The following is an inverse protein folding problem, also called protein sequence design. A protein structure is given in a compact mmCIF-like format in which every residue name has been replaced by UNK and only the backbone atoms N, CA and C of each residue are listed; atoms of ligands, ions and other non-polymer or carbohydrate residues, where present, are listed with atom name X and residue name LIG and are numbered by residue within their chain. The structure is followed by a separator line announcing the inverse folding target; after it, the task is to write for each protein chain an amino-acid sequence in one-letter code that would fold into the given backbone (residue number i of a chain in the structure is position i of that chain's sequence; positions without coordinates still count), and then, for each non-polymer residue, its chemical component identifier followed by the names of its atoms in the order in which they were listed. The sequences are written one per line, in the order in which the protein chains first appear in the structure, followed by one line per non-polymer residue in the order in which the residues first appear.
data_IF_557129347666
#
_entry.id   IF_557129347666
#
_cell.length_a   1.000
_cell.length_b   1.000
_cell.length_c   1.000
_cell.angle_alpha   90.00
_cell.angle_beta   90.00
_cell.angle_gamma   90.00
#
_symmetry.space_group_name_H-M   'P 1'
#
loop_
_entity.id
_entity.type
_entity.pdbx_description
1 polymer ?
#
# COMPACT_ATOMS: atom_id res chain seq x y z
N UNK A 1 9.06 14.62 -36.26
CA UNK A 1 7.46 15.02 -36.87
C UNK A 1 7.15 13.64 -37.67
N UNK A 2 6.30 12.68 -37.28
CA UNK A 2 5.85 11.65 -37.96
C UNK A 2 5.62 11.75 -38.82
N UNK A 3 4.92 11.19 -40.22
CA UNK A 3 5.22 11.33 -41.64
C UNK A 3 4.71 10.05 -42.14
N UNK A 4 3.69 10.16 -42.80
CA UNK A 4 3.02 8.78 -43.71
C UNK A 4 3.27 9.51 -45.07
N UNK A 5 2.92 8.78 -45.99
CA UNK A 5 2.99 8.46 -47.11
C UNK A 5 1.86 8.25 -48.44
N UNK A 6 1.27 9.38 -49.05
CA UNK A 6 0.30 9.02 -50.02
C UNK A 6 0.32 9.38 -51.18
N UNK A 7 -0.12 8.98 -52.35
CA UNK A 7 -0.04 9.07 -53.64
C UNK A 7 -0.87 10.22 -54.21
N UNK A 8 -0.62 11.53 -54.34
CA UNK A 8 -1.75 12.77 -54.58
C UNK A 8 -2.11 12.23 -55.78
N UNK A 9 -2.97 11.94 -56.58
CA UNK A 9 -3.79 11.68 -57.75
C UNK A 9 -4.00 13.11 -58.30
N UNK A 10 -3.91 14.48 -57.62
CA UNK A 10 -3.96 15.77 -58.09
C UNK A 10 -2.44 15.99 -58.85
N UNK A 11 -1.66 16.01 -58.03
CA UNK A 11 -0.08 16.29 -58.41
C UNK A 11 1.07 14.98 -59.12
N UNK A 12 -0.06 13.76 -59.14
CA UNK A 12 0.41 12.59 -59.91
C UNK A 12 2.26 12.02 -59.32
N UNK A 13 2.00 12.46 -57.82
CA UNK A 13 3.40 11.84 -57.06
C UNK A 13 2.90 11.69 -55.99
N UNK A 14 4.13 10.63 -55.04
CA UNK A 14 3.96 10.63 -53.94
C UNK A 14 4.25 11.87 -53.03
N UNK A 15 3.44 11.78 -51.97
CA UNK A 15 3.56 13.40 -50.63
C UNK A 15 3.96 12.52 -49.49
N UNK A 16 4.65 13.20 -48.30
CA UNK A 16 4.95 13.05 -47.38
C UNK A 16 3.81 13.74 -46.60
N UNK A 17 2.60 13.28 -45.61
CA UNK A 17 1.86 14.13 -45.03
C UNK A 17 2.24 13.80 -43.74
N UNK A 18 2.23 14.94 -42.39
CA UNK A 18 2.20 14.53 -41.41
C UNK A 18 0.80 13.87 -40.74
N UNK A 19 1.51 12.77 -39.14
CA UNK A 19 0.03 12.26 -38.76
C UNK A 19 -0.34 13.32 -38.22
N UNK A 20 -2.02 13.61 -38.30
CA UNK A 20 -2.49 14.52 -36.93
C UNK A 20 -2.27 14.08 -35.68
N UNK A 21 -1.94 15.46 -35.42
CA UNK A 21 -1.95 15.41 -33.26
C UNK A 21 -3.00 14.71 -32.62
N UNK A 22 -3.66 14.39 -33.27
CA UNK A 22 -5.22 13.24 -32.19
C UNK A 22 -4.33 11.90 -32.42
N UNK A 23 -3.97 11.60 -33.90
CA UNK A 23 -3.65 10.36 -34.35
C UNK A 23 -2.41 9.72 -33.16
N UNK A 24 -1.32 10.56 -33.26
CA UNK A 24 -0.27 10.77 -32.67
C UNK A 24 -0.69 10.62 -30.99
N UNK A 25 -1.14 11.61 -30.94
CA UNK A 25 -1.58 11.35 -28.98
C UNK A 25 -2.41 9.89 -28.80
N UNK A 26 -3.51 9.54 -29.54
CA UNK A 26 -3.55 8.24 -29.09
C UNK A 26 -3.06 7.02 -29.20
N UNK A 27 -1.93 7.39 -30.55
CA UNK A 27 -1.50 6.32 -30.89
C UNK A 27 -0.38 6.09 -28.99
N UNK A 28 -0.19 7.14 -29.05
CA UNK A 28 0.91 7.55 -27.67
C UNK A 28 0.17 6.71 -26.64
N UNK A 29 -0.86 7.02 -26.27
CA UNK A 29 -1.63 6.33 -25.15
C UNK A 29 -1.69 5.39 -24.99
N UNK A 30 -2.10 4.85 -26.37
CA UNK A 30 -2.51 3.15 -26.54
C UNK A 30 -0.68 2.32 -26.10
N UNK A 31 0.42 3.17 -26.83
CA UNK A 31 1.87 2.26 -26.48
C UNK A 31 2.05 2.13 -25.04
N UNK A 32 1.52 3.26 -24.10
CA UNK A 32 1.96 3.33 -23.11
C UNK A 32 1.11 1.94 -21.79
N UNK A 33 -0.56 2.47 -22.45
CA UNK A 33 -1.41 1.11 -21.88
C UNK A 33 -0.92 -0.22 -22.34
N UNK A 34 -0.25 -0.62 -23.21
CA UNK A 34 0.37 -1.81 -23.64
C UNK A 34 1.60 -1.86 -22.78
N UNK A 35 2.27 -1.05 -22.38
CA UNK A 35 3.83 -1.27 -22.11
C UNK A 35 3.29 -2.11 -20.67
N UNK A 36 1.96 -1.55 -19.91
CA UNK A 36 1.90 -1.02 -18.85
C UNK A 36 1.24 -3.17 -18.80
N UNK A 37 0.08 -3.21 -19.25
CA UNK A 37 0.03 -4.53 -19.56
C UNK A 37 0.72 -6.09 -20.02
N UNK A 38 1.99 -5.02 -21.15
CA UNK A 38 2.69 -6.46 -21.01
C UNK A 38 4.06 -7.23 -19.90
N UNK A 39 4.28 -5.44 -19.18
CA UNK A 39 4.84 -5.57 -17.97
C UNK A 39 4.38 -6.40 -17.16
N UNK A 40 3.44 -5.96 -16.18
CA UNK A 40 2.58 -7.10 -15.78
C UNK A 40 1.96 -8.60 -16.34
N UNK A 41 1.49 -8.99 -17.49
CA UNK A 41 1.59 -10.01 -17.90
C UNK A 41 2.97 -11.15 -17.92
N UNK A 42 4.48 -10.04 -18.29
CA UNK A 42 5.15 -10.86 -18.17
C UNK A 42 5.44 -11.05 -16.62
N UNK A 43 5.90 -10.09 -15.44
CA UNK A 43 5.89 -10.45 -14.26
C UNK A 43 5.15 -11.17 -13.67
N UNK A 44 3.45 -11.79 -14.37
CA UNK A 44 3.13 -12.83 -13.12
C UNK A 44 3.07 -13.94 -14.18
N UNK A 45 3.79 -14.16 -14.97
CA UNK A 45 4.21 -15.54 -15.95
C UNK A 45 5.66 -15.62 -15.63
N UNK A 46 6.06 -15.13 -14.98
CA UNK A 46 7.84 -15.04 -14.77
C UNK A 46 8.15 -15.78 -13.28
N UNK A 47 7.30 -15.29 -12.42
CA UNK A 47 7.30 -16.26 -10.89
C UNK A 47 5.92 -16.76 -10.79
N UNK A 48 6.62 -17.84 -9.89
CA UNK A 48 5.46 -18.88 -9.21
C UNK A 48 4.41 -18.46 -8.82
N UNK A 49 3.28 -18.79 -9.25
CA UNK A 49 2.00 -18.24 -8.99
C UNK A 49 1.10 -18.00 -7.28
N UNK A 50 2.03 -18.71 -6.73
CA UNK A 50 2.08 -18.85 -5.29
C UNK A 50 2.57 -17.59 -4.36
N UNK A 51 4.24 -17.46 -4.92
CA UNK A 51 5.00 -16.15 -4.73
C UNK A 51 4.62 -14.66 -5.01
N UNK A 52 3.85 -14.54 -6.07
CA UNK A 52 3.45 -12.89 -6.52
C UNK A 52 1.57 -12.85 -6.43
N UNK A 53 1.01 -12.70 -5.24
CA UNK A 53 -0.18 -12.52 -5.63
C UNK A 53 -0.86 -11.07 -6.39
N UNK A 54 -0.14 -10.24 -6.17
CA UNK A 54 -0.49 -8.56 -6.69
C UNK A 54 0.63 -8.41 -6.99
N UNK A 55 0.56 -6.99 -8.03
CA UNK A 55 1.59 -5.99 -8.57
C UNK A 55 0.91 -4.81 -8.86
N UNK A 56 1.55 -3.66 -8.39
CA UNK A 56 1.44 -2.61 -8.54
C UNK A 56 2.44 -1.86 -9.52
N UNK A 57 1.65 -1.39 -10.58
CA UNK A 57 2.59 -0.98 -11.78
C UNK A 57 2.06 0.77 -11.95
N UNK A 58 3.80 1.58 -11.71
CA UNK A 58 3.48 2.93 -11.56
C UNK A 58 4.14 3.07 -13.31
N UNK A 59 4.03 4.06 -13.99
CA UNK A 59 4.53 4.97 -15.22
C UNK A 59 4.88 6.12 -15.32
N UNK A 60 6.84 6.21 -15.32
CA UNK A 60 6.89 7.66 -14.46
C UNK A 60 7.46 8.03 -15.96
N UNK A 61 7.75 9.15 -16.11
CA UNK A 61 7.84 10.08 -17.25
C UNK A 61 9.16 10.68 -16.75
N UNK A 62 10.19 11.68 -17.41
CA UNK A 62 11.10 12.75 -17.06
C UNK A 62 11.11 13.36 -18.54
N UNK A 63 10.59 14.62 -18.18
CA UNK A 63 9.97 15.74 -18.79
C UNK A 63 10.73 17.08 -18.69
N UNK A 64 11.56 17.82 -19.53
CA UNK A 64 11.72 19.45 -19.07
C UNK A 64 10.36 20.16 -19.10
N UNK A 65 10.46 20.37 -17.58
CA UNK A 65 9.57 21.54 -17.19
C UNK A 65 9.99 23.18 -17.82
N UNK A 66 8.97 23.27 -18.80
CA UNK A 66 9.30 24.61 -19.58
C UNK A 66 9.32 25.62 -18.60
N UNK A 67 8.63 25.86 -17.97
CA UNK A 67 8.48 27.18 -16.83
C UNK A 67 9.80 27.08 -16.14
N UNK A 68 10.23 26.10 -15.25
CA UNK A 68 11.39 26.37 -14.53
C UNK A 68 12.86 25.72 -15.44
N UNK A 69 12.86 25.13 -17.02
CA UNK A 69 14.10 24.73 -17.10
C UNK A 69 14.83 23.41 -16.88
N UNK A 70 14.26 22.91 -15.95
CA UNK A 70 14.44 21.52 -15.29
C UNK A 70 13.97 20.42 -15.23
N UNK A 71 14.45 19.20 -15.81
CA UNK A 71 13.66 17.87 -16.16
C UNK A 71 13.14 17.91 -14.43
N UNK A 72 11.84 17.34 -14.63
CA UNK A 72 10.84 16.78 -13.62
C UNK A 72 10.60 15.21 -13.99
N UNK A 73 10.18 14.16 -13.01
CA UNK A 73 10.13 12.97 -13.25
C UNK A 73 8.14 12.57 -12.71
N UNK A 74 7.26 12.77 -13.21
CA UNK A 74 5.97 12.66 -13.05
C UNK A 74 5.35 11.62 -13.33
N UNK A 75 4.55 10.89 -12.21
CA UNK A 75 3.77 9.59 -12.39
C UNK A 75 2.66 9.71 -13.27
N UNK A 76 2.43 9.56 -14.31
CA UNK A 76 1.43 9.59 -15.31
C UNK A 76 -0.02 8.44 -15.44
N UNK A 77 0.63 7.22 -14.71
CA UNK A 77 -0.18 6.03 -14.96
C UNK A 77 -0.05 5.26 -13.70
N UNK A 78 -0.85 4.45 -13.03
CA UNK A 78 -0.91 3.69 -11.89
C UNK A 78 -1.96 2.92 -12.02
N UNK A 79 -1.80 1.51 -11.67
CA UNK A 79 -2.67 0.18 -11.73
C UNK A 79 -2.02 -0.80 -10.84
N UNK A 80 -2.80 -1.43 -9.73
CA UNK A 80 -2.56 -2.55 -9.29
C UNK A 80 -3.60 -3.54 -9.47
N UNK A 81 -3.76 -4.37 -9.43
CA UNK A 81 -4.46 -6.20 -9.35
C UNK A 81 -3.53 -7.03 -9.52
N UNK A 82 -4.62 -7.81 -9.01
CA UNK A 82 -4.17 -9.78 -7.85
C UNK A 82 -3.93 -10.53 -9.41
N UNK A 83 -2.81 -11.50 -9.51
CA UNK A 83 -3.00 -12.29 -10.61
C UNK A 83 -4.32 -13.55 -10.82
N UNK A 84 -4.80 -13.81 -9.91
CA UNK A 84 -6.00 -14.34 -9.90
C UNK A 84 -6.96 -13.43 -10.61
N UNK A 85 -7.40 -12.09 -10.71
CA UNK A 85 -7.96 -11.97 -11.72
C UNK A 85 -7.50 -11.35 -13.23
N UNK A 86 -5.88 -10.69 -12.96
CA UNK A 86 -5.12 -10.60 -14.53
C UNK A 86 -5.10 -11.81 -15.39
N UNK A 87 -5.17 -13.15 -14.96
CA UNK A 87 -5.20 -14.20 -15.63
C UNK A 87 -6.89 -14.21 -15.98
N UNK A 88 -7.54 -13.83 -16.06
CA UNK A 88 -9.01 -13.98 -16.61
C UNK A 88 -9.14 -13.21 -17.38
N UNK A 89 -7.88 -12.24 -18.38
CA UNK A 89 -7.94 -11.27 -19.14
C UNK A 89 -7.43 -12.24 -20.46
N UNK A 90 -8.08 -12.08 -21.67
CA UNK A 90 -7.40 -12.36 -23.01
C UNK A 90 -7.34 -11.62 -23.33
N UNK A 91 -5.53 -10.88 -22.89
CA UNK A 91 -4.91 -10.01 -23.56
C UNK A 91 -5.00 -9.79 -24.83
N UNK A 92 -4.86 -10.74 -26.00
CA UNK A 92 -4.63 -10.72 -27.12
C UNK A 92 -6.19 -10.25 -27.79
N UNK A 93 -7.18 -10.01 -27.02
CA UNK A 93 -8.23 -9.60 -27.92
C UNK A 93 -8.67 -8.14 -27.10
N UNK A 94 -8.22 -7.54 -26.50
CA UNK A 94 -8.58 -6.61 -25.38
C UNK A 94 -8.08 -5.27 -26.41
N UNK A 95 -9.06 -3.79 -25.94
CA UNK A 95 -8.53 -2.68 -26.33
C UNK A 95 -7.63 -2.05 -24.77
N UNK A 96 -6.38 -1.46 -24.75
CA UNK A 96 -5.50 -1.58 -24.13
C UNK A 96 -5.62 -0.88 -23.25
N UNK A 97 -6.45 0.46 -23.42
CA UNK A 97 -6.82 1.69 -22.57
C UNK A 97 -8.52 0.90 -21.61
N UNK A 98 -9.40 0.54 -22.78
CA UNK A 98 -10.75 -0.19 -21.81
C UNK A 98 -10.48 -1.00 -20.93
N UNK A 99 -9.03 -2.12 -20.91
CA UNK A 99 -8.53 -3.24 -20.05
C UNK A 99 -7.61 -2.22 -19.01
N UNK A 100 -7.25 -1.36 -19.62
CA UNK A 100 -6.33 -0.83 -18.14
C UNK A 100 -7.70 0.01 -17.31
N UNK A 101 -8.40 0.80 -17.82
CA UNK A 101 -9.63 1.13 -16.54
C UNK A 101 -10.66 -0.35 -16.00
N UNK A 102 -10.42 -1.25 -17.23
CA UNK A 102 -11.21 -2.35 -16.41
C UNK A 102 -10.39 -2.98 -14.78
N UNK A 103 -9.16 -3.17 -15.16
CA UNK A 103 -8.90 -2.77 -14.27
C UNK A 103 -8.25 -1.87 -12.78
N UNK A 104 -8.85 -1.10 -12.96
CA UNK A 104 -8.96 0.46 -12.11
C UNK A 104 -8.45 1.06 -11.89
N UNK A 105 -6.84 1.10 -13.25
CA UNK A 105 -6.22 2.05 -13.59
C UNK A 105 -6.31 3.13 -13.48
N UNK A 106 -5.30 3.96 -12.38
CA UNK A 106 -5.40 5.75 -12.58
C UNK A 106 -4.18 6.35 -13.40
N UNK A 107 -4.87 7.25 -14.62
CA UNK A 107 -3.83 7.62 -15.60
C UNK A 107 -4.55 9.37 -15.72
N UNK A 108 -3.71 10.22 -16.32
CA UNK A 108 -4.31 11.53 -16.94
C UNK A 108 -4.96 10.97 -17.98
N UNK A 109 -5.64 12.23 -17.70
CA UNK A 109 -7.07 12.54 -19.28
C UNK A 109 -6.73 11.92 -20.55
N UNK A 110 -5.05 12.62 -20.84
CA UNK A 110 -3.95 12.55 -21.79
C UNK A 110 -2.68 12.08 -21.22
N UNK A 111 -2.10 10.97 -21.82
CA UNK A 111 -0.64 10.79 -21.19
C UNK A 111 0.53 11.47 -22.12
N UNK A 112 0.17 12.36 -23.39
CA UNK A 112 0.68 13.12 -24.09
C UNK A 112 1.26 14.02 -23.59
N UNK A 113 0.20 14.82 -22.24
CA UNK A 113 0.42 15.86 -22.07
C UNK A 113 1.29 15.86 -20.58
N UNK A 114 1.00 14.82 -20.22
CA UNK A 114 2.66 14.39 -19.16
C UNK A 114 1.69 15.21 -17.81
N UNK A 115 0.73 15.33 -17.65
CA UNK A 115 -0.01 15.73 -16.29
C UNK A 115 0.14 14.79 -15.51
N UNK A 116 0.34 15.11 -14.01
CA UNK A 116 1.21 14.23 -12.76
C UNK A 116 -0.23 13.64 -12.16
N UNK A 117 -0.06 12.33 -11.95
CA UNK A 117 -1.45 11.77 -11.08
C UNK A 117 -0.33 11.69 -9.61
N UNK A 118 -1.50 10.75 -8.39
CA UNK A 118 -0.71 10.71 -7.57
C UNK A 118 -1.31 8.84 -7.91
N UNK A 119 0.90 8.45 -7.83
CA UNK A 119 0.04 6.43 -7.48
C UNK A 119 -0.26 5.80 -6.77
N UNK A 120 -1.34 4.63 -7.22
CA UNK A 120 -1.86 4.36 -6.03
C UNK A 120 -0.93 3.90 -4.93
N UNK A 121 0.03 3.16 -5.13
CA UNK A 121 1.32 2.93 -4.23
C UNK A 121 2.44 3.29 -4.48
N UNK A 122 3.18 4.03 -3.62
CA UNK A 122 4.66 4.42 -3.71
C UNK A 122 5.46 3.46 -2.43
N UNK A 123 6.61 3.20 -3.07
CA UNK A 123 7.79 3.10 -1.92
C UNK A 123 8.65 3.49 -2.19
N UNK A 124 9.33 4.01 -0.65
CA UNK A 124 10.39 4.57 -1.16
C UNK A 124 11.46 3.30 -0.96
N UNK A 125 12.48 3.02 -1.88
CA UNK A 125 13.11 1.46 -2.27
C UNK A 125 14.19 2.17 -1.44
N UNK A 126 14.74 3.42 -1.05
CA UNK A 126 15.86 3.64 0.27
C UNK A 126 15.16 3.67 1.11
N UNK A 127 14.26 3.87 1.91
CA UNK A 127 13.73 3.93 2.73
C UNK A 127 13.93 2.43 3.93
N UNK A 128 15.36 2.54 4.65
CA UNK A 128 16.26 1.69 5.10
C UNK A 128 15.73 1.30 6.70
N UNK A 129 14.40 1.87 7.25
CA UNK A 129 13.34 1.69 8.09
C UNK A 129 12.96 -0.03 8.24
N UNK A 130 12.35 -0.34 6.92
CA UNK A 130 12.27 -1.56 6.31
C UNK A 130 12.72 -2.89 6.54
N UNK A 131 12.88 -3.65 7.24
CA UNK A 131 12.81 -5.20 7.55
C UNK A 131 12.50 -6.49 7.45
N UNK A 132 12.78 -7.38 6.81
CA UNK A 132 12.14 -8.18 6.32
C UNK A 132 11.17 -9.19 7.84
N UNK A 133 10.28 -9.59 7.71
CA UNK A 133 9.84 -10.40 8.66
C UNK A 133 10.05 -11.86 9.12
N UNK A 134 9.95 -11.63 10.59
CA UNK A 134 9.70 -13.06 11.04
C UNK A 134 8.22 -13.62 11.36
N UNK A 135 8.13 -14.91 11.20
CA UNK A 135 6.40 -15.40 11.13
C UNK A 135 6.76 -15.42 12.82
N UNK A 136 5.87 -15.53 13.65
CA UNK A 136 5.89 -15.65 15.10
C UNK A 136 4.83 -16.96 15.65
N UNK A 137 5.67 -17.71 16.07
CA UNK A 137 5.13 -19.32 16.09
C UNK A 137 3.79 -18.96 17.60
N UNK A 138 2.13 -19.11 17.34
CA UNK A 138 1.75 -18.85 18.21
C UNK A 138 0.89 -20.31 18.64
N UNK A 139 1.34 -20.43 20.08
CA UNK A 139 0.46 -22.32 20.32
C UNK A 139 -0.63 -21.56 20.59
N UNK A 140 -1.57 -22.72 20.67
CA UNK A 140 -3.43 -22.54 21.23
C UNK A 140 -3.01 -22.03 22.82
N UNK A 141 -3.97 -21.33 23.03
CA UNK A 141 -4.17 -20.87 24.67
C UNK A 141 -3.24 -19.53 25.15
N UNK A 142 -1.65 -18.82 23.92
CA UNK A 142 -1.16 -18.80 24.49
C UNK A 142 -1.61 -16.72 24.95
N UNK A 143 -1.24 -16.33 25.89
CA UNK A 143 -1.56 -14.75 26.48
C UNK A 143 -0.60 -13.88 25.72
N UNK A 144 -1.48 -13.58 24.97
CA UNK A 144 -0.58 -12.27 24.59
C UNK A 144 -0.58 -10.70 25.09
N UNK A 145 -0.67 -11.06 26.11
CA UNK A 145 -0.38 -9.86 26.84
C UNK A 145 1.26 -10.30 27.72
N UNK A 146 1.63 -11.49 27.77
CA UNK A 146 2.49 -12.17 28.11
C UNK A 146 4.40 -12.21 27.17
N UNK A 147 3.32 -12.47 25.81
CA UNK A 147 4.41 -12.47 25.07
C UNK A 147 6.05 -11.57 24.91
N UNK A 148 7.22 -11.31 24.23
CA UNK A 148 8.16 -10.43 24.38
C UNK A 148 7.19 -9.36 23.23
N UNK A 149 7.85 -8.27 23.91
CA UNK A 149 7.41 -7.07 22.56
C UNK A 149 7.62 -6.86 21.36
N UNK A 150 8.55 -7.23 20.93
CA UNK A 150 9.07 -7.52 19.78
C UNK A 150 8.18 -8.88 18.68
N UNK A 151 8.12 -9.52 19.71
CA UNK A 151 7.16 -10.42 19.22
C UNK A 151 5.38 -10.42 18.86
N UNK A 152 5.45 -9.84 19.54
CA UNK A 152 3.74 -8.85 19.66
C UNK A 152 3.68 -7.77 18.69
N UNK A 153 4.75 -7.14 18.35
CA UNK A 153 4.59 -6.26 17.19
C UNK A 153 4.96 -7.00 16.12
N UNK A 154 5.30 -8.15 16.12
CA UNK A 154 5.52 -8.91 14.77
C UNK A 154 4.78 -9.97 14.64
N UNK A 155 3.69 -9.92 15.50
CA UNK A 155 2.36 -10.91 15.28
C UNK A 155 1.28 -9.48 15.17
N UNK A 156 0.96 -8.84 15.47
CA UNK A 156 0.22 -7.46 15.13
C UNK A 156 0.51 -7.48 13.45
N UNK A 157 1.83 -7.03 12.86
CA UNK A 157 2.17 -6.97 11.55
C UNK A 157 1.54 -7.66 10.67
N UNK A 158 1.83 -9.19 11.02
CA UNK A 158 1.35 -10.53 10.56
C UNK A 158 -0.29 -10.67 10.42
N UNK A 159 -0.40 -10.19 11.72
CA UNK A 159 -2.68 -10.15 11.49
C UNK A 159 -2.67 -8.98 10.34
N UNK A 160 -2.25 -7.91 10.23
CA UNK A 160 -2.22 -6.76 9.56
C UNK A 160 -2.02 -6.99 7.87
N UNK A 161 -1.11 -8.28 7.76
CA UNK A 161 -0.69 -8.52 6.50
C UNK A 161 -1.99 -9.24 5.98
N UNK A 162 -2.43 -10.20 6.49
CA UNK A 162 -3.35 -10.99 6.33
C UNK A 162 -4.54 -10.38 5.82
N UNK A 163 -5.11 -9.11 7.10
CA UNK A 163 -5.99 -8.42 6.87
C UNK A 163 -6.20 -7.49 5.44
N UNK A 164 -5.08 -6.77 5.58
CA UNK A 164 -4.80 -5.96 4.53
C UNK A 164 -4.74 -6.81 2.78
N UNK A 165 -4.36 -8.01 3.42
CA UNK A 165 -3.77 -8.92 1.64
C UNK A 165 -5.25 -8.94 0.95
N UNK A 166 -6.55 -9.63 1.50
CA UNK A 166 -7.56 -9.61 1.40
C UNK A 166 -8.14 -8.70 0.33
N UNK A 167 -7.51 -7.48 0.65
CA UNK A 167 -8.07 -6.16 -0.88
C UNK A 167 -6.84 -5.96 -1.63
N UNK A 168 -6.09 -6.49 -1.75
CA UNK A 168 -4.47 -5.85 -2.71
C UNK A 168 -3.92 -5.40 -1.69
N UNK A 169 -4.04 -4.83 -0.80
CA UNK A 169 -3.33 -4.00 0.04
C UNK A 169 -1.96 -4.63 0.78
N UNK A 170 -0.87 -3.86 1.01
CA UNK A 170 0.62 -4.18 1.29
C UNK A 170 1.00 -3.66 3.20
N UNK A 171 1.67 -4.41 3.77
CA UNK A 171 2.53 -4.53 4.96
C UNK A 171 3.37 -4.30 5.07
N UNK A 172 4.43 -3.71 5.73
CA UNK A 172 5.70 -3.09 5.67
C UNK A 172 6.29 -3.29 7.23
N UNK A 173 6.90 -3.98 7.50
CA UNK A 173 7.69 -3.72 9.19
C UNK A 173 8.53 -2.64 9.04
N UNK A 174 8.86 -1.64 9.93
CA UNK A 174 9.60 -0.75 10.12
C UNK A 174 10.85 -1.09 11.43
N UNK A 175 11.90 -0.66 11.55
CA UNK A 175 12.87 -0.85 11.98
C UNK A 175 12.53 -0.25 13.89
N UNK A 176 12.35 -1.01 14.77
CA UNK A 176 11.58 -0.56 16.11
C UNK A 176 12.44 0.62 16.62
N UNK A 177 13.40 0.84 16.49
CA UNK A 177 14.41 1.61 17.22
C UNK A 177 14.99 3.13 17.04
N UNK A 178 13.71 3.68 16.03
CA UNK A 178 14.41 5.17 15.52
C UNK A 178 13.12 5.89 15.04
N UNK A 179 12.10 5.29 14.93
CA UNK A 179 10.97 5.79 13.83
C UNK A 179 9.48 6.35 14.28
N UNK A 180 9.75 6.68 16.00
CA UNK A 180 8.48 7.67 16.64
C UNK A 180 7.92 6.62 16.84
N UNK A 181 7.96 5.51 16.85
CA UNK A 181 6.99 4.19 17.59
C UNK A 181 6.01 3.72 16.58
N UNK A 182 6.73 3.40 15.09
CA UNK A 182 5.59 2.75 14.11
C UNK A 182 6.58 1.44 14.13
N UNK A 183 5.53 0.82 13.95
CA UNK A 183 5.95 -0.78 13.80
C UNK A 183 5.19 -1.13 12.48
N UNK A 184 4.66 -1.17 12.26
CA UNK A 184 4.00 -1.51 10.87
C UNK A 184 3.74 -0.18 9.98
N UNK A 185 3.56 -0.08 8.88
CA UNK A 185 3.00 0.36 7.26
C UNK A 185 2.10 -0.07 6.24
N UNK A 186 0.82 0.04 6.46
CA UNK A 186 0.23 -0.56 5.63
C UNK A 186 -0.32 0.36 4.77
N UNK A 187 -0.61 -0.02 3.43
CA UNK A 187 -0.96 0.46 2.37
C UNK A 187 -2.60 -0.27 1.50
N UNK A 188 -3.30 0.66 1.65
CA UNK A 188 -4.83 0.66 1.06
C UNK A 188 -4.78 0.93 -0.16
N UNK A 189 -4.72 0.53 -1.21
CA UNK A 189 -5.21 0.38 -2.73
C UNK A 189 -6.81 1.07 -3.01
N UNK A 190 -7.40 1.13 -2.20
CA UNK A 190 -8.73 2.02 -2.13
C UNK A 190 -8.82 3.49 -2.72
N UNK A 191 -8.85 3.98 -3.78
CA UNK A 191 -8.72 5.23 -4.39
C UNK A 191 -9.17 6.71 -3.70
N UNK A 192 -10.33 5.94 -2.74
CA UNK A 192 -10.89 6.76 -1.76
C UNK A 192 -11.07 6.79 -0.20
N UNK A 193 -10.43 5.30 0.20
CA UNK A 193 -10.69 5.54 1.55
C UNK A 193 -9.03 4.84 1.99
N UNK A 194 -8.13 4.81 0.78
CA UNK A 194 -7.13 3.65 1.25
C UNK A 194 -6.24 4.93 1.72
N UNK A 195 -4.48 4.70 0.78
CA UNK A 195 -3.52 5.43 1.52
C UNK A 195 -2.34 4.67 2.06
N UNK A 196 -1.70 5.89 3.05
CA UNK A 196 -0.72 5.04 3.81
C UNK A 196 -1.61 4.91 5.19
N UNK A 197 -1.68 4.00 6.20
CA UNK A 197 -1.97 3.93 7.33
C UNK A 197 -0.64 3.37 8.14
N UNK A 198 -0.12 3.61 9.27
CA UNK A 198 0.53 3.66 10.37
C UNK A 198 -0.03 2.60 11.22
N UNK A 199 0.99 2.06 11.47
CA UNK A 199 0.08 0.69 12.65
C UNK A 199 1.28 1.07 13.92
N UNK A 200 0.37 1.06 14.54
CA UNK A 200 1.72 1.07 16.13
C UNK A 200 0.92 -0.30 17.12
N UNK A 201 1.51 -1.05 17.44
CA UNK A 201 1.54 -2.29 18.74
C UNK A 201 1.88 -1.69 19.89
N UNK A 202 0.97 -1.70 20.89
CA UNK A 202 1.33 -1.35 22.52
C UNK A 202 0.69 -2.67 23.39
N UNK A 203 2.10 -3.70 23.38
CA UNK A 203 1.80 -4.62 24.96
C UNK A 203 2.08 -3.76 26.03
N UNK A 204 0.32 -3.42 26.71
CA UNK A 204 0.01 -2.67 27.74
C UNK A 204 -0.62 -3.44 28.67
N UNK A 205 0.15 -3.82 30.20
CA UNK A 205 -1.13 -4.10 31.07
C UNK A 205 -2.01 -3.58 31.67
N UNK A 206 -1.76 -1.94 31.88
CA UNK A 206 -2.50 -1.08 31.94
C UNK A 206 -3.60 -0.44 30.58
N UNK A 207 -3.67 0.53 31.03
CA UNK A 207 -4.97 1.13 30.35
C UNK A 207 -4.43 2.09 29.59
N UNK A 208 -4.23 1.98 28.23
CA UNK A 208 -3.17 3.16 27.58
C UNK A 208 -4.29 4.73 27.13
N UNK A 209 -3.17 5.59 28.17
CA UNK A 209 -3.50 6.85 27.81
C UNK A 209 -3.21 8.11 26.89
N UNK A 210 -4.27 8.99 27.15
CA UNK A 210 -4.38 9.62 25.76
C UNK A 210 -2.40 9.91 25.33
N UNK A 211 -1.66 10.23 26.08
CA UNK A 211 -0.04 10.29 25.59
C UNK A 211 0.03 9.51 24.11
N UNK A 212 -0.53 7.97 24.18
CA UNK A 212 0.23 7.25 22.99
C UNK A 212 -0.67 7.83 21.96
N UNK A 213 -2.15 7.62 22.08
CA UNK A 213 -2.89 8.66 20.92
C UNK A 213 -2.37 9.79 20.12
N UNK A 214 -2.19 10.42 21.01
CA UNK A 214 -1.26 11.92 20.78
C UNK A 214 0.22 11.39 19.60
N UNK A 215 0.62 10.79 19.91
CA UNK A 215 1.58 10.51 19.71
C UNK A 215 2.12 9.78 18.12
N UNK A 216 1.11 8.86 17.80
CA UNK A 216 0.14 8.02 16.73
C UNK A 216 0.22 9.55 15.53
N UNK A 217 -1.03 10.04 16.49
CA UNK A 217 -1.16 11.60 15.57
C UNK A 217 0.01 12.28 15.17
N UNK A 218 0.81 12.84 15.81
CA UNK A 218 1.72 13.17 15.32
C UNK A 218 2.30 12.81 14.38
N UNK A 219 2.79 11.58 14.43
CA UNK A 219 3.34 10.23 13.50
C UNK A 219 2.69 10.30 11.90
N UNK A 220 1.42 9.81 12.45
CA UNK A 220 0.26 9.94 11.05
C UNK A 220 0.36 11.41 9.99
N UNK A 221 0.58 12.85 11.12
CA UNK A 221 0.91 13.84 10.37
C UNK A 221 2.29 14.14 9.47
N UNK A 222 3.43 13.44 10.24
CA UNK A 222 4.97 13.53 9.88
C UNK A 222 5.27 12.13 8.66
N UNK A 223 4.54 11.88 8.47
CA UNK A 223 4.42 10.16 7.69
C UNK A 223 4.12 10.29 6.33
N UNK A 224 2.86 11.70 6.57
CA UNK A 224 1.85 12.06 5.77
C UNK A 224 0.81 10.85 5.34
N UNK A 225 1.13 10.31 5.95
CA UNK A 225 -0.29 8.88 6.21
C UNK A 225 -1.67 9.81 6.16
N UNK A 226 -3.08 8.76 5.45
CA UNK A 226 -4.10 9.11 5.69
C UNK A 226 -4.69 8.45 6.87
N UNK A 227 -4.56 7.70 7.49
CA UNK A 227 -4.61 7.37 8.70
C UNK A 227 -3.69 6.30 9.77
N UNK A 228 -4.05 6.17 10.57
CA UNK A 228 -3.33 5.39 11.66
C UNK A 228 -4.33 4.16 12.94
N UNK A 229 -3.21 3.46 13.19
CA UNK A 229 -3.73 2.61 13.78
C UNK A 229 -3.30 1.70 15.19
N UNK A 230 -4.10 2.44 16.51
CA UNK A 230 -3.73 2.29 17.60
C UNK A 230 -3.74 0.73 18.55
N UNK A 231 -2.89 -0.51 18.30
CA UNK A 231 -3.84 -1.59 18.65
C UNK A 231 -3.08 -2.01 20.10
N UNK A 232 -3.35 -2.72 21.35
CA UNK A 232 -2.78 -3.04 22.09
C UNK A 232 -3.70 -4.13 22.72
N UNK A 233 -2.96 -4.78 23.77
CA UNK A 233 -3.72 -5.86 24.63
C UNK A 233 -4.61 -5.81 26.07
N UNK A 234 -4.48 -4.26 26.17
CA UNK A 234 -5.21 -3.49 27.27
C UNK A 234 -6.54 -2.49 26.61
N UNK A 235 -6.82 -1.68 27.73
CA UNK A 235 -7.99 -0.64 27.49
C UNK A 235 -7.83 0.52 27.20
N UNK A 236 -8.30 1.77 26.58
CA UNK A 236 -7.86 2.85 26.23
C UNK A 236 -9.09 3.49 27.05
N UNK A 237 -8.55 4.59 28.13
CA UNK A 237 -9.13 5.52 28.48
C UNK A 237 -9.89 6.35 27.82
N UNK A 238 -11.15 6.91 28.73
CA UNK A 238 -11.94 7.94 28.07
C UNK A 238 -11.51 9.04 27.60
N UNK A 239 -10.45 9.51 27.81
CA UNK A 239 -9.45 10.65 27.35
C UNK A 239 -9.10 10.40 25.79
N UNK A 240 -8.64 9.21 25.71
CA UNK A 240 -8.01 8.72 24.51
C UNK A 240 -8.72 8.60 23.42
N UNK A 241 -10.10 8.10 23.86
CA UNK A 241 -11.47 7.66 23.08
C UNK A 241 -12.02 9.60 22.18
N UNK A 242 -11.90 10.30 23.58
CA UNK A 242 -12.92 11.62 23.42
C UNK A 242 -11.05 12.23 22.05
N UNK A 243 -10.20 12.49 22.52
CA UNK A 243 -8.79 12.68 21.16
C UNK A 243 -8.96 11.95 19.97
N UNK A 244 -9.38 11.01 19.99
CA UNK A 244 -9.52 10.14 19.05
C UNK A 244 -10.27 10.60 17.66
N UNK A 245 -11.64 10.97 18.40
CA UNK A 245 -12.99 11.44 17.67
C UNK A 245 -12.84 12.39 16.75
N UNK A 246 -13.16 12.35 15.82
CA UNK A 246 -12.90 12.76 14.71
C UNK A 246 -11.54 13.17 13.84
N UNK A 247 -10.37 12.37 14.53
CA UNK A 247 -8.64 12.34 13.49
C UNK A 247 -9.29 11.11 12.79
N UNK A 248 -7.99 10.57 11.91
CA UNK A 248 -8.12 9.83 11.31
C UNK A 248 -7.41 8.50 12.26
N UNK A 249 -7.82 8.20 13.03
CA UNK A 249 -7.35 7.06 14.07
C UNK A 249 -7.89 5.91 14.37
N UNK A 250 -7.99 4.96 14.69
CA UNK A 250 -8.46 3.89 15.01
C UNK A 250 -7.59 3.40 16.27
N UNK A 251 -8.50 3.22 17.31
CA UNK A 251 -8.16 2.15 18.59
C UNK A 251 -8.57 0.85 18.59
N UNK A 252 -7.88 -0.01 18.82
CA UNK A 252 -7.88 -1.40 18.48
C UNK A 252 -7.72 -1.82 20.19
N UNK A 253 -8.83 -1.87 20.54
CA UNK A 253 -8.07 -2.73 22.37
C UNK A 253 -7.68 -4.34 22.22
N UNK A 254 -7.82 -5.00 23.09
CA UNK A 254 -7.12 -6.53 23.48
C UNK A 254 -8.75 -6.95 23.36
N UNK A 255 -9.68 -7.30 23.32
CA UNK A 255 -10.75 -7.45 22.51
C UNK A 255 -11.04 -7.13 21.00
N UNK A 256 -10.99 -6.14 20.35
CA UNK A 256 -10.58 -5.92 18.70
C UNK A 256 -9.76 -7.15 18.50
N UNK A 257 -8.57 -7.06 19.39
CA UNK A 257 -7.57 -7.66 19.04
C UNK A 257 -7.51 -9.42 19.07
N UNK A 258 -7.78 -9.87 20.20
CA UNK A 258 -8.74 -11.45 19.83
C UNK A 258 -9.48 -11.40 18.77
N UNK A 259 -10.68 -10.61 18.51
CA UNK A 259 -11.27 -10.93 17.31
C UNK A 259 -10.74 -11.04 16.46
N UNK A 260 -9.68 -9.70 15.65
CA UNK A 260 -9.15 -10.38 14.88
C UNK A 260 -8.29 -11.79 14.80
N UNK A 261 -7.18 -11.69 15.72
CA UNK A 261 -6.71 -13.32 15.37
C UNK A 261 -7.43 -14.26 15.78
N UNK A 262 -8.88 -14.38 16.22
CA UNK A 262 -9.83 -15.90 15.49
C UNK A 262 -9.96 -15.35 14.00
N UNK A 263 -10.08 -14.32 13.97
CA UNK A 263 -10.43 -14.41 12.34
C UNK A 263 -9.61 -14.76 11.45
N UNK A 264 -8.35 -14.49 11.96
CA UNK A 264 -7.57 -15.27 11.21
C UNK A 264 -6.57 -16.56 11.77
N UNK A 265 -7.62 -17.39 12.54
CA UNK A 265 -7.18 -18.44 13.13
C UNK A 265 -6.17 -19.05 14.29
N UNK A 266 -5.85 -17.50 14.60
CA UNK A 266 -5.28 -17.83 15.88
C UNK A 266 -6.34 -18.16 17.21
N UNK A 267 -5.57 -19.22 17.67
CA UNK A 267 -6.53 -19.45 19.01
C UNK A 267 -5.46 -19.01 20.22
N UNK A 268 -5.75 -17.44 20.71
CA UNK A 268 -5.05 -17.14 21.43
C UNK A 268 -5.88 -16.24 22.35
N UNK A 269 -5.27 -15.40 23.70
CA UNK A 269 -6.29 -15.18 24.92
C UNK A 269 -5.50 -14.16 25.39
N UNK A 270 -6.51 -13.15 26.30
CA UNK A 270 -5.32 -12.49 26.56
C UNK A 270 -5.91 -11.75 28.05
N UNK A 271 -4.56 -12.28 29.23
CA UNK A 271 -5.42 -12.43 30.45
C UNK A 271 -4.55 -11.41 30.83
N UNK A 272 -4.36 -9.82 31.22
CA UNK A 272 -4.06 -9.22 32.25
C UNK A 272 -3.49 -9.15 33.27
N UNK A 273 -3.77 -9.97 34.16
CA UNK A 273 -3.52 -10.49 35.88
C UNK A 273 -2.49 -11.29 35.40
N UNK A 274 -2.50 -12.21 34.99
CA UNK A 274 -1.49 -13.47 34.63
C UNK A 274 -0.30 -12.55 34.19
N UNK A 275 0.06 -11.90 33.25
CA UNK A 275 0.54 -10.97 32.26
C UNK A 275 1.25 -9.91 33.49
N UNK A 276 0.77 -9.47 34.01
CA UNK A 276 1.26 -8.44 35.43
C UNK A 276 2.19 -9.12 36.44
N UNK A 277 1.56 -10.53 37.10
CA UNK A 277 2.35 -11.66 37.88
C UNK A 277 3.45 -11.86 37.12
N UNK A 278 3.54 -12.42 36.48
CA UNK A 278 4.83 -12.76 35.51
C UNK A 278 5.94 -11.62 35.19
N UNK A 279 5.53 -10.26 35.15
CA UNK A 279 6.67 -9.11 34.90
C UNK A 279 6.83 -8.81 36.47
N UNK A 280 6.53 -8.93 37.15
CA UNK A 280 6.46 -8.70 38.79
C UNK A 280 7.79 -9.83 39.11
N UNK A 281 7.72 -11.14 39.02
CA UNK A 281 8.50 -11.69 39.30
C UNK A 281 10.10 -11.65 38.12
N UNK A 282 9.77 -11.22 37.45
CA UNK A 282 11.19 -11.27 36.70
C UNK A 282 11.83 -9.68 37.22
N UNK A 283 11.06 -8.91 37.45
CA UNK A 283 11.56 -7.73 38.46
C UNK A 283 12.54 -7.89 39.95
N UNK A 284 12.51 -8.98 40.27
CA UNK A 284 12.57 -9.22 41.74
C UNK A 284 13.99 -10.63 41.19
N UNK A 285 14.42 -10.70 40.26
CA UNK A 285 15.36 -11.33 39.90
C UNK A 285 16.28 -10.41 39.52
#
# INVERSE_FOLDING_TARGET
KIKYVIYSVSMNEVVEVPFPNSVIAKSYDNTLYRICLRSLYELFNSYDKDLMQAITFNGYVTALNKAIGKEETKCILSVQTTAEFFHTIGLSKVDPNTCFKSLKGVSAATLIDISPIVPILTFNKTDHRFIESHSVAIDSGTNIASIDWADFEHLVRELFEKEFSANGGEVKVTQSSRDGGVDAVAFDPDPIRGGKIIIQAKRYTNTVGVSAVRDLYGTIINEGASSGILITTADYGADSYTFAKDKPIKLLNGGHLLSLLHKHGYDARINIEEAKEMTDVEKKQ
#
